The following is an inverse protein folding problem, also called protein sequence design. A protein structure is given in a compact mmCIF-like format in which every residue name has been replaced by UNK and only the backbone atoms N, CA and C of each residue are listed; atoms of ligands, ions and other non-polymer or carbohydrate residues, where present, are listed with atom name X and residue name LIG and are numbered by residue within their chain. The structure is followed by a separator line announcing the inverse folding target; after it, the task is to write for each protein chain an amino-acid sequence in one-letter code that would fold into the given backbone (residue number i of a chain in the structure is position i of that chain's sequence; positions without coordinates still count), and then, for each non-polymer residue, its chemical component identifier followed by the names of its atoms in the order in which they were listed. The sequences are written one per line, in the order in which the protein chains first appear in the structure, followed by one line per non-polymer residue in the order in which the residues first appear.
data_IF_418659941319
#
_entry.id   IF_418659941319
#
_cell.length_a   1.000
_cell.length_b   1.000
_cell.length_c   1.000
_cell.angle_alpha   90.00
_cell.angle_beta   90.00
_cell.angle_gamma   90.00
#
_symmetry.space_group_name_H-M   'P 1'
#
loop_
_entity.id
_entity.type
_entity.pdbx_description
1 polymer ?
#
# COMPACT_ATOMS: atom_id res chain seq x y z
N UNK A 1 3.93 -6.79 5.48
CA UNK A 1 4.84 -7.42 4.05
C UNK A 1 5.34 -8.59 4.40
N UNK A 2 5.41 -9.40 2.90
CA UNK A 2 6.36 -10.79 2.73
C UNK A 2 6.81 -10.68 1.54
N UNK A 3 7.01 -11.85 0.97
CA UNK A 3 7.70 -12.07 0.09
C UNK A 3 7.37 -11.76 -1.27
N UNK A 4 8.16 -10.61 -2.14
CA UNK A 4 7.80 -10.41 -3.46
C UNK A 4 7.42 -8.55 -2.97
N UNK A 5 6.42 -8.45 -1.93
CA UNK A 5 6.40 -6.98 -1.56
C UNK A 5 7.94 -6.35 -1.65
N UNK A 6 7.57 -4.92 -2.11
CA UNK A 6 8.50 -3.67 -2.31
C UNK A 6 8.15 -2.94 -0.92
N UNK A 7 9.24 -1.85 -0.66
CA UNK A 7 8.83 -1.13 0.66
C UNK A 7 10.07 0.15 0.59
N UNK A 8 9.60 1.60 0.65
CA UNK A 8 10.31 2.83 0.47
C UNK A 8 10.24 3.03 -0.32
N UNK A 9 9.28 3.34 -1.26
CA UNK A 9 8.77 3.61 -2.87
C UNK A 9 8.33 5.10 -2.80
N UNK A 10 7.96 5.40 -1.72
CA UNK A 10 7.75 7.42 -0.99
C UNK A 10 8.94 7.84 -1.36
N UNK A 11 10.07 7.56 -0.77
CA UNK A 11 11.62 8.28 -0.72
C UNK A 11 11.79 8.25 -1.73
N UNK A 12 11.17 6.96 -3.08
CA UNK A 12 12.07 7.17 -4.65
C UNK A 12 11.12 8.28 -5.37
N UNK A 13 9.44 8.32 -5.28
CA UNK A 13 8.65 9.08 -6.22
C UNK A 13 8.43 10.42 -5.65
N UNK A 14 8.27 10.28 -4.50
CA UNK A 14 7.04 11.95 -3.73
C UNK A 14 8.38 12.60 -2.91
N UNK A 15 9.67 12.24 -2.91
CA UNK A 15 10.93 12.99 -2.50
C UNK A 15 10.53 13.62 -0.88
N UNK A 16 9.73 12.68 -0.28
CA UNK A 16 9.44 12.67 1.08
C UNK A 16 10.71 12.03 1.74
N UNK A 17 10.66 12.53 3.47
CA UNK A 17 11.24 11.92 4.70
C UNK A 17 10.46 10.52 4.25
N UNK A 18 11.36 9.36 5.26
CA UNK A 18 10.74 7.97 5.37
C UNK A 18 9.29 8.54 6.45
N UNK A 19 8.01 7.57 5.85
CA UNK A 19 6.88 7.56 6.09
C UNK A 19 6.45 7.02 7.23
N UNK A 20 7.54 6.08 7.45
CA UNK A 20 7.17 4.52 8.57
C UNK A 20 8.94 4.10 8.56
N UNK A 21 8.87 3.26 9.69
CA UNK A 21 9.82 2.54 10.20
C UNK A 21 9.23 0.87 9.88
N UNK A 22 10.17 0.15 9.08
CA UNK A 22 10.08 -0.98 8.79
C UNK A 22 11.04 -1.96 9.94
N UNK A 23 10.75 -3.02 10.81
CA UNK A 23 11.32 -3.67 11.21
C UNK A 23 11.25 -5.09 10.91
N UNK A 24 12.15 -6.03 10.18
CA UNK A 24 11.61 -7.63 10.19
C UNK A 24 11.26 -8.29 11.94
N UNK A 25 10.34 -9.04 11.43
CA UNK A 25 9.58 -9.56 12.00
C UNK A 25 10.43 -11.15 12.66
N UNK A 26 10.92 -11.23 11.71
CA UNK A 26 11.92 -13.00 11.46
C UNK A 26 12.96 -12.29 10.37
N UNK A 27 13.99 -14.01 10.47
CA UNK A 27 14.77 -13.95 9.17
C UNK A 27 14.42 -13.47 7.83
N UNK A 28 14.61 -12.31 7.06
CA UNK A 28 14.50 -12.29 6.02
C UNK A 28 15.51 -11.92 5.05
N UNK A 29 15.52 -12.02 3.62
CA UNK A 29 16.46 -11.45 2.72
C UNK A 29 15.61 -10.34 1.91
N UNK A 30 16.52 -9.27 2.08
CA UNK A 30 15.71 -8.16 1.46
C UNK A 30 17.11 -7.32 -0.11
N UNK A 31 16.20 -7.55 -0.94
CA UNK A 31 17.19 -6.66 -2.00
C UNK A 31 16.86 -4.95 -1.68
N UNK A 32 18.11 -4.52 -1.29
CA UNK A 32 18.11 -3.07 -1.58
C UNK A 32 18.54 -2.31 -2.52
N UNK A 33 18.25 -1.20 -3.18
CA UNK A 33 18.83 -0.34 -4.27
C UNK A 33 18.52 1.19 -3.89
N UNK A 34 19.87 1.93 -4.04
CA UNK A 34 19.63 3.37 -3.97
C UNK A 34 19.18 4.35 -4.72
N UNK A 35 18.50 5.23 -4.65
CA UNK A 35 17.50 6.14 -5.21
C UNK A 35 18.58 6.99 -5.93
N UNK A 36 19.66 7.02 -6.26
CA UNK A 36 20.89 7.52 -7.38
C UNK A 36 20.91 6.10 -8.49
N UNK A 37 20.91 4.65 -8.32
CA UNK A 37 21.67 4.09 -8.68
C UNK A 37 20.25 3.35 -9.78
N UNK A 38 18.86 3.29 -8.83
CA UNK A 38 17.96 3.38 -9.57
C UNK A 38 17.51 4.60 -10.74
N UNK A 39 17.80 5.77 -10.08
CA UNK A 39 17.46 6.80 -11.00
C UNK A 39 18.46 6.85 -12.18
N UNK A 40 19.67 6.47 -11.88
CA UNK A 40 20.45 5.98 -13.12
C UNK A 40 19.80 4.48 -14.42
N UNK A 41 19.78 3.54 -13.70
CA UNK A 41 19.25 2.53 -14.30
C UNK A 41 17.98 2.61 -15.06
N UNK A 42 17.15 4.07 -14.80
CA UNK A 42 15.89 4.51 -15.37
C UNK A 42 16.55 4.77 -16.63
N UNK A 43 17.24 5.97 -16.82
CA UNK A 43 18.00 6.43 -17.68
C UNK A 43 18.76 6.01 -19.12
N UNK A 44 19.47 5.06 -18.43
CA UNK A 44 19.88 3.58 -19.35
C UNK A 44 18.86 2.86 -20.05
N UNK A 45 17.81 2.31 -19.10
CA UNK A 45 17.73 0.81 -19.65
C UNK A 45 15.77 1.69 -19.82
N UNK A 46 15.34 2.35 -20.71
CA UNK A 46 13.85 2.99 -20.46
C UNK A 46 12.78 1.94 -20.70
N UNK A 47 13.26 0.78 -21.40
CA UNK A 47 12.20 -0.30 -21.60
C UNK A 47 12.26 -1.20 -20.43
N UNK A 48 13.36 -1.29 -19.60
CA UNK A 48 13.73 -2.46 -18.48
C UNK A 48 12.78 -1.71 -17.47
N UNK A 49 12.81 0.15 -17.60
CA UNK A 49 12.07 0.68 -16.48
C UNK A 49 10.17 0.50 -16.59
N UNK A 50 10.20 0.16 -17.68
CA UNK A 50 8.52 0.40 -17.57
C UNK A 50 8.16 -0.94 -16.79
N UNK A 51 9.19 -2.38 -16.91
CA UNK A 51 8.23 -3.46 -16.33
C UNK A 51 8.67 -3.46 -14.95
N UNK A 52 9.74 -2.66 -14.63
CA UNK A 52 10.28 -2.15 -13.25
C UNK A 52 9.06 -1.39 -12.32
N UNK A 53 8.74 -0.62 -13.25
CA UNK A 53 7.34 0.61 -12.99
C UNK A 53 5.99 -0.51 -12.75
N UNK A 54 5.83 -1.55 -13.60
CA UNK A 54 4.79 -2.16 -13.09
C UNK A 54 4.69 -3.25 -12.01
N UNK A 55 6.10 -3.37 -11.71
CA UNK A 55 6.41 -4.29 -10.92
C UNK A 55 5.46 -3.38 -9.30
N UNK A 56 6.30 -2.09 -9.06
CA UNK A 56 5.52 -1.49 -8.05
C UNK A 56 4.69 -1.00 -7.98
N UNK A 57 4.05 -0.91 -9.07
CA UNK A 57 2.39 -0.41 -9.50
C UNK A 57 1.76 -1.61 -8.87
N UNK A 58 2.06 -2.63 -9.20
CA UNK A 58 1.40 -3.89 -9.11
C UNK A 58 1.57 -3.95 -7.63
N UNK A 59 2.88 -4.40 -6.45
CA UNK A 59 2.71 -3.76 -5.09
C UNK A 59 2.27 -2.79 -4.30
N UNK A 60 1.75 -1.55 -5.18
CA UNK A 60 1.13 -0.59 -4.65
C UNK A 60 -0.42 -0.86 -4.58
N UNK A 61 -0.82 -1.69 -5.10
CA UNK A 61 -2.20 -1.68 -5.86
C UNK A 61 -2.55 -2.93 -4.79
N UNK A 62 -1.83 -3.83 -4.06
CA UNK A 62 -1.68 -4.82 -3.77
C UNK A 62 -1.62 -4.45 -1.69
N UNK A 63 -0.82 -3.51 -1.33
CA UNK A 63 -0.93 -2.78 -0.31
C UNK A 63 -2.30 -1.91 -0.27
N UNK A 64 -2.85 -1.27 -1.11
CA UNK A 64 -4.50 -0.77 -0.96
C UNK A 64 -5.24 -1.58 -0.81
N UNK A 65 -5.48 -2.82 -1.69
CA UNK A 65 -6.38 -3.53 -1.54
C UNK A 65 -6.14 -4.04 -0.20
N UNK A 66 -4.86 -4.59 0.72
CA UNK A 66 -5.17 -4.90 2.15
C UNK A 66 -5.56 -4.07 2.98
N UNK A 67 -4.94 -2.52 2.92
CA UNK A 67 -5.51 -1.47 3.67
C UNK A 67 -7.31 -1.02 3.82
N UNK A 68 -7.77 -1.44 2.45
CA UNK A 68 -8.97 -0.95 2.36
C UNK A 68 -9.50 -2.17 3.00
N UNK A 69 -9.20 -3.30 2.69
CA UNK A 69 -10.29 -4.36 3.49
C UNK A 69 -9.86 -4.59 4.89
N UNK A 70 -8.50 -4.03 5.33
CA UNK A 70 -8.52 -3.76 6.92
C UNK A 70 -9.47 -2.95 7.27
N UNK A 71 -9.65 -1.49 6.49
CA UNK A 71 -10.66 -0.73 7.19
C UNK A 71 -12.10 -0.85 7.40
N UNK A 72 -12.58 -1.88 5.95
CA UNK A 72 -13.56 -2.45 5.73
C UNK A 72 -14.23 -3.60 6.67
N UNK A 73 -12.86 -4.12 6.96
CA UNK A 73 -13.44 -5.18 8.42
C UNK A 73 -13.50 -4.34 9.95
N UNK A 74 -12.96 -3.27 10.34
CA UNK A 74 -12.84 -2.31 11.23
C UNK A 74 -14.66 -1.98 10.79
N UNK A 75 -14.83 -1.33 9.41
CA UNK A 75 -16.03 -0.27 9.92
C UNK A 75 -17.34 -1.28 9.85
N UNK A 76 -17.16 -2.99 9.32
CA UNK A 76 -18.49 -3.87 9.69
C UNK A 76 -18.44 -3.88 11.35
N UNK A 77 -17.51 -4.11 12.24
CA UNK A 77 -17.29 -4.15 13.92
C UNK A 77 -17.98 -2.84 14.32
N UNK A 78 -17.85 -2.11 13.82
CA UNK A 78 -18.01 -0.50 14.42
C UNK A 78 -19.74 -0.05 14.39
N UNK A 79 -20.40 -0.89 13.29
CA UNK A 79 -21.67 -0.72 13.02
C UNK A 79 -22.59 -1.35 14.23
N UNK A 80 -22.79 -0.62 14.91
CA UNK A 80 -24.12 -1.52 15.39
C UNK A 80 -25.71 -1.44 15.22
N UNK A 81 -25.71 -2.40 15.76
CA UNK A 81 -27.30 -3.10 14.94
C UNK A 81 -28.08 -1.47 15.24
N UNK A 82 -28.15 -1.01 16.43
CA UNK A 82 -29.26 0.25 17.12
C UNK A 82 -28.79 1.57 15.76
N UNK A 83 -27.83 1.25 14.76
CA UNK A 83 -27.29 2.45 13.78
C UNK A 83 -28.45 1.97 12.66
N UNK A 84 -27.81 0.87 12.67
CA UNK A 84 -28.85 0.05 11.18
C UNK A 84 -30.23 0.33 11.27
N UNK A 85 -30.87 0.39 12.45
CA UNK A 85 -32.38 0.02 12.73
C UNK A 85 -32.79 1.61 12.62
N UNK A 86 -31.95 2.70 13.17
CA UNK A 86 -32.14 3.57 12.84
C UNK A 86 -32.03 4.81 11.65
N UNK A 87 -31.20 3.98 11.14
CA UNK A 87 -31.06 4.28 9.60
C UNK A 87 -32.16 3.64 8.24
N UNK A 88 -33.16 2.68 8.86
CA UNK A 88 -33.57 1.83 8.23
C UNK A 88 -35.05 2.76 8.67
N UNK A 89 -35.51 3.14 9.98
CA UNK A 89 -36.67 3.65 10.52
C UNK A 89 -36.63 5.12 9.79
N UNK A 90 -35.30 6.11 9.61
CA UNK A 90 -35.33 7.00 8.67
C UNK A 90 -35.54 7.31 7.38
N UNK A 91 -35.71 5.87 6.72
CA UNK A 91 -36.02 5.46 5.18
C UNK A 91 -37.32 5.23 5.20
N UNK A 92 -37.87 4.83 6.20
CA UNK A 92 -38.84 3.74 6.17
C UNK A 92 -40.39 4.74 6.08
N UNK A 93 -39.75 5.83 7.38
CA UNK A 93 -40.48 7.05 8.01
C UNK A 93 -41.20 8.43 7.69
N UNK A 94 -40.02 8.71 6.84
CA UNK A 94 -40.23 9.51 5.84
C UNK A 94 -41.04 9.31 4.39
#
# INVERSE_FOLDING_TARGET
LGPGDIFGEAGIFLNVPRTATITAMGPCTVFRVHRNDLSAFFKQNPIATNKMLLVIIYGLLRKLRAANLELAFERREDIDQSDIDAMVDRILNN
#
